data_IF_038561962641
#
_entry.id   IF_038561962641
#
_cell.length_a   1.000
_cell.length_b   1.000
_cell.length_c   1.000
_cell.angle_alpha   90.00
_cell.angle_beta   90.00
_cell.angle_gamma   90.00
#
_symmetry.space_group_name_H-M   'P 1'
#
loop_
_entity.id
_entity.type
_entity.pdbx_description
1 polymer ?
#
# COMPACT_ATOMS: atom_id res chain seq x y z
N UNK A 1 53.25 -25.74 0.80
CA UNK A 1 51.97 -26.09 -0.51
C UNK A 1 50.93 -26.27 0.69
N UNK A 2 50.64 -25.26 2.24
CA UNK A 2 49.95 -25.40 2.85
C UNK A 2 49.11 -24.39 3.23
N UNK A 3 48.99 -23.18 3.04
CA UNK A 3 48.56 -21.74 3.14
C UNK A 3 47.10 -21.65 1.95
N UNK A 4 47.17 -21.74 0.62
CA UNK A 4 45.83 -21.75 -0.39
C UNK A 4 44.66 -22.71 0.13
N UNK A 5 45.07 -23.88 0.47
CA UNK A 5 43.76 -24.55 1.12
C UNK A 5 43.19 -24.20 2.16
N UNK A 6 43.55 -23.46 3.02
CA UNK A 6 42.48 -22.74 4.00
C UNK A 6 41.81 -21.65 3.61
N UNK A 7 42.34 -20.72 2.85
CA UNK A 7 41.03 -19.48 2.11
C UNK A 7 39.84 -20.19 1.87
N UNK A 8 40.51 -21.44 1.01
CA UNK A 8 38.88 -22.02 -0.08
C UNK A 8 37.40 -22.07 1.00
N UNK A 9 38.28 -22.99 1.99
CA UNK A 9 37.42 -23.79 2.85
C UNK A 9 36.19 -22.50 3.46
N UNK A 10 36.41 -21.31 3.55
CA UNK A 10 35.90 -20.61 4.69
C UNK A 10 35.23 -19.74 3.60
N UNK A 11 35.53 -19.45 2.44
CA UNK A 11 34.64 -18.90 1.45
C UNK A 11 33.37 -19.60 1.03
N UNK A 12 33.38 -21.17 0.83
CA UNK A 12 32.06 -21.90 0.90
C UNK A 12 31.66 -22.12 1.82
N UNK A 13 31.85 -22.10 3.24
CA UNK A 13 30.90 -22.03 4.67
C UNK A 13 29.97 -20.53 4.66
N UNK A 14 30.23 -19.33 4.51
CA UNK A 14 29.78 -18.13 4.55
C UNK A 14 28.31 -18.05 3.30
N UNK A 15 28.32 -19.30 2.26
CA UNK A 15 27.14 -19.14 1.33
C UNK A 15 26.50 -20.15 1.84
N UNK A 16 26.57 -20.70 3.24
CA UNK A 16 25.46 -21.68 3.72
C UNK A 16 24.55 -21.59 4.54
N UNK A 17 24.47 -20.27 5.00
CA UNK A 17 24.00 -19.51 5.95
C UNK A 17 22.92 -18.62 5.53
N UNK A 18 22.56 -18.27 4.07
CA UNK A 18 21.47 -18.05 3.65
C UNK A 18 20.38 -18.61 4.21
N UNK A 19 19.46 -18.28 4.99
CA UNK A 19 18.27 -19.14 5.42
C UNK A 19 17.37 -18.61 4.40
N UNK A 20 16.35 -19.54 3.49
CA UNK A 20 15.52 -19.06 2.72
C UNK A 20 14.64 -18.05 3.05
N UNK A 21 14.37 -16.49 2.83
CA UNK A 21 13.30 -15.87 3.29
C UNK A 21 11.72 -16.73 3.62
N UNK A 22 11.34 -16.40 4.52
CA UNK A 22 9.48 -17.10 4.13
C UNK A 22 9.44 -16.25 3.22
N UNK A 23 8.67 -17.68 2.35
CA UNK A 23 7.39 -17.17 1.41
C UNK A 23 6.84 -16.23 1.77
N UNK A 24 6.46 -15.31 1.63
CA UNK A 24 5.03 -14.24 1.45
C UNK A 24 4.12 -15.09 1.00
N UNK A 25 3.47 -14.94 2.41
CA UNK A 25 1.61 -15.76 2.17
C UNK A 25 0.79 -14.74 1.45
N UNK A 26 0.40 -14.79 0.07
CA UNK A 26 -0.62 -14.32 -0.41
C UNK A 26 -1.96 -14.71 0.03
N UNK A 27 -3.28 -14.14 0.14
CA UNK A 27 -4.35 -13.76 -0.02
C UNK A 27 -5.00 -13.17 -0.39
N UNK A 28 -6.55 -12.60 -0.74
CA UNK A 28 -7.48 -12.32 -1.67
C UNK A 28 -7.36 -11.09 0.27
N UNK A 29 -7.85 -10.27 -0.07
CA UNK A 29 -8.44 -8.87 0.46
C UNK A 29 -9.68 -8.08 0.01
N UNK A 30 -10.48 -7.83 0.83
CA UNK A 30 -11.89 -7.54 0.00
C UNK A 30 -12.09 -6.14 0.86
N UNK A 31 -11.11 -5.27 0.56
CA UNK A 31 -10.95 -4.08 1.53
C UNK A 31 -12.09 -3.60 2.89
N UNK A 32 -12.41 -4.76 3.27
CA UNK A 32 -13.06 -4.81 4.49
C UNK A 32 -11.83 -4.03 5.67
N UNK A 33 -12.20 -3.13 6.15
CA UNK A 33 -11.61 -2.67 7.59
C UNK A 33 -11.11 -3.51 8.49
N UNK A 34 -9.98 -4.18 9.00
CA UNK A 34 -9.57 -5.23 10.02
C UNK A 34 -9.88 -4.57 10.64
N UNK A 35 -9.43 -3.25 11.62
CA UNK A 35 -9.93 -2.68 12.75
C UNK A 35 -10.93 -2.44 13.67
N UNK A 36 -11.27 -2.26 14.46
CA UNK A 36 -13.13 -1.91 15.19
C UNK A 36 -12.73 -0.09 15.52
N UNK A 37 -12.71 0.66 14.75
CA UNK A 37 -12.20 1.98 14.21
C UNK A 37 -13.37 3.16 13.80
N UNK A 38 -13.74 3.90 13.43
CA UNK A 38 -13.69 5.22 12.13
C UNK A 38 -12.76 6.14 12.12
N UNK A 39 -13.34 6.01 10.52
CA UNK A 39 -12.52 7.03 9.43
C UNK A 39 -12.63 8.64 9.96
N UNK A 40 -11.47 8.94 10.48
CA UNK A 40 -11.16 10.48 10.68
C UNK A 40 -11.16 11.04 9.44
N UNK A 41 -11.56 12.06 8.81
CA UNK A 41 -11.87 12.74 7.55
C UNK A 41 -10.95 13.73 7.68
N UNK A 42 -9.79 13.64 6.70
CA UNK A 42 -8.22 14.11 6.50
C UNK A 42 -8.55 15.43 5.39
N UNK A 43 -9.57 14.99 4.35
CA UNK A 43 -9.91 15.66 2.93
C UNK A 43 -8.67 15.29 2.26
N UNK A 44 -8.31 17.07 1.46
CA UNK A 44 -7.41 16.78 0.89
C UNK A 44 -5.96 16.99 1.78
N UNK A 45 -6.23 17.32 2.90
CA UNK A 45 -5.09 17.97 3.47
C UNK A 45 -4.56 17.00 4.25
N UNK A 46 -3.56 17.04 5.25
CA UNK A 46 -2.65 16.12 6.56
C UNK A 46 -3.10 16.34 7.33
N UNK A 47 -4.15 17.04 8.26
CA UNK A 47 -4.80 17.59 9.27
C UNK A 47 -5.90 16.40 9.89
N UNK A 48 -5.13 15.48 10.44
CA UNK A 48 -5.93 14.23 11.20
C UNK A 48 -6.44 15.18 12.49
N UNK A 49 -7.67 14.80 12.61
CA UNK A 49 -8.59 15.23 14.21
C UNK A 49 -7.67 14.31 15.40
N UNK A 50 -7.36 13.23 15.49
CA UNK A 50 -6.74 13.11 16.38
C UNK A 50 -5.57 11.82 15.83
N UNK A 51 -4.31 12.45 15.44
CA UNK A 51 -3.01 11.66 14.89
C UNK A 51 -2.83 10.61 15.77
N UNK A 52 -3.19 10.44 17.34
CA UNK A 52 -2.66 9.52 18.51
C UNK A 52 -3.46 8.32 18.31
N UNK A 53 -4.55 8.28 17.53
CA UNK A 53 -5.21 7.10 17.66
C UNK A 53 -4.77 5.88 17.30
N UNK A 54 -4.92 4.81 18.20
CA UNK A 54 -4.42 3.24 17.33
C UNK A 54 -5.32 2.54 17.46
N UNK A 55 -6.21 1.46 17.04
CA UNK A 55 -5.68 2.01 14.98
C UNK A 55 -5.86 3.14 14.55
N UNK A 56 -5.06 3.89 13.78
CA UNK A 56 -5.38 5.23 13.00
C UNK A 56 -6.52 4.72 12.14
N UNK A 57 -7.11 5.15 11.83
CA UNK A 57 -8.56 4.59 10.73
C UNK A 57 -8.68 5.84 10.49
N UNK A 58 -7.92 6.53 9.00
CA UNK A 58 -8.20 7.83 8.09
C UNK A 58 -8.53 7.94 6.50
N UNK A 59 -9.44 8.12 6.51
CA UNK A 59 -9.73 9.29 4.83
C UNK A 59 -9.32 9.94 4.44
N UNK A 60 -8.16 10.34 3.25
CA UNK A 60 -8.02 11.04 2.21
C UNK A 60 -8.32 10.87 0.81
N UNK A 61 -8.84 12.28 1.01
CA UNK A 61 -9.40 12.70 -0.49
C UNK A 61 -8.07 12.94 -1.08
N UNK A 62 -7.66 11.94 -2.74
CA UNK A 62 -6.71 12.21 -3.07
C UNK A 62 -6.86 12.98 -4.80
N UNK A 63 -7.65 13.10 -4.89
CA UNK A 63 -8.60 13.40 -6.35
C UNK A 63 -7.98 14.53 -6.64
N UNK A 64 -7.04 15.57 -5.92
CA UNK A 64 -6.60 16.69 -6.62
C UNK A 64 -5.06 16.14 -7.21
N UNK A 65 -4.75 15.39 -8.25
CA UNK A 65 -3.56 15.38 -8.33
C UNK A 65 -3.48 15.32 -10.21
N UNK A 66 -3.70 17.27 -10.44
CA UNK A 66 -3.86 17.46 -11.75
C UNK A 66 -2.31 17.53 -11.81
N UNK A 67 -2.69 17.72 -13.37
CA UNK A 67 -0.79 18.60 -13.67
C UNK A 67 -0.58 19.80 -14.29
N UNK A 68 -1.64 20.82 -14.58
CA UNK A 68 -1.81 21.73 -15.04
C UNK A 68 -1.53 22.76 -13.67
N UNK A 69 -1.88 22.51 -12.98
CA UNK A 69 -2.07 23.02 -11.94
C UNK A 69 -1.71 22.77 -10.48
N UNK A 70 -0.02 21.85 -10.45
CA UNK A 70 0.37 21.34 -9.98
C UNK A 70 0.02 20.62 -8.22
N UNK A 71 -0.97 19.95 -8.52
CA UNK A 71 -1.80 19.65 -7.79
C UNK A 71 -0.99 17.76 -7.70
N UNK A 72 -0.31 17.75 -8.42
CA UNK A 72 0.81 16.52 -7.84
C UNK A 72 1.81 16.95 -7.20
N UNK A 73 2.22 18.31 -7.36
CA UNK A 73 3.49 18.43 -6.29
C UNK A 73 2.50 18.74 -4.80
N UNK A 74 1.54 19.28 -4.65
CA UNK A 74 1.00 19.37 -3.35
C UNK A 74 0.34 18.35 -3.00
N UNK A 75 0.00 17.37 -3.69
CA UNK A 75 0.02 16.03 -3.39
C UNK A 75 1.01 15.56 -2.72
N UNK A 76 2.00 15.11 -3.27
CA UNK A 76 3.49 14.66 -3.07
C UNK A 76 4.20 15.27 -1.65
N UNK A 77 3.85 17.02 -1.54
CA UNK A 77 4.32 17.33 -0.40
C UNK A 77 3.19 16.64 1.10
N UNK A 78 2.05 16.81 0.63
CA UNK A 78 1.36 16.16 1.86
C UNK A 78 1.51 14.70 2.40
N UNK A 79 2.30 13.39 1.10
CA UNK A 79 2.81 12.32 1.17
C UNK A 79 3.63 12.48 2.71
N UNK A 80 4.25 13.24 2.85
CA UNK A 80 5.57 13.27 4.27
C UNK A 80 4.95 13.08 4.85
N UNK A 81 3.63 14.32 5.50
CA UNK A 81 3.03 13.81 6.81
C UNK A 81 2.04 12.69 7.09
N UNK A 82 1.42 12.15 6.05
CA UNK A 82 0.59 10.87 5.62
C UNK A 82 1.55 9.78 6.17
N UNK A 83 3.07 9.69 5.46
CA UNK A 83 4.13 8.76 5.85
C UNK A 83 4.41 9.09 7.35
N UNK A 84 4.30 10.02 8.48
CA UNK A 84 4.94 9.92 9.28
C UNK A 84 3.75 9.49 10.27
N UNK A 85 2.57 10.17 9.76
CA UNK A 85 1.51 9.19 10.71
C UNK A 85 1.24 7.47 10.33
N UNK A 86 1.41 6.88 9.63
CA UNK A 86 1.65 5.84 9.32
C UNK A 86 2.64 5.17 10.27
N UNK A 87 3.48 5.50 10.38
CA UNK A 87 5.33 5.13 10.47
C UNK A 87 5.24 4.57 11.53
N UNK A 88 4.24 5.03 12.65
CA UNK A 88 4.68 4.89 14.29
C UNK A 88 3.42 3.57 14.74
N UNK A 89 2.29 3.76 14.06
CA UNK A 89 1.03 2.82 14.47
C UNK A 89 1.29 1.39 14.76
N UNK A 90 0.17 0.88 15.85
CA UNK A 90 0.48 -0.57 15.34
C UNK A 90 -0.49 -0.97 14.70
N UNK A 91 -1.37 -0.19 14.39
CA UNK A 91 -2.69 -0.39 13.92
C UNK A 91 -3.08 0.66 12.81
N UNK A 92 -2.20 0.37 11.56
CA UNK A 92 -3.26 1.86 10.60
C UNK A 92 -3.91 1.13 9.38
N UNK A 93 -5.48 1.85 8.93
CA UNK A 93 -6.25 1.68 8.07
C UNK A 93 -6.28 3.09 7.32
N UNK A 94 -5.75 3.44 5.91
CA UNK A 94 -6.14 4.31 5.45
C UNK A 94 -7.25 3.98 3.92
N UNK A 95 -8.22 4.81 4.43
CA UNK A 95 -9.11 4.53 2.39
C UNK A 95 -8.99 6.08 1.82
N UNK A 96 -8.77 6.16 0.23
CA UNK A 96 -8.46 6.69 -0.06
C UNK A 96 -8.86 7.26 -0.75
N UNK A 97 -9.25 8.12 -1.43
CA UNK A 97 -10.17 8.64 -3.68
C UNK A 97 -8.81 8.86 -4.05
N UNK A 98 -8.38 8.67 -5.25
CA UNK A 98 -7.20 8.65 -6.37
C UNK A 98 -8.13 9.54 -7.45
N UNK A 99 -7.65 9.80 -8.06
CA UNK A 99 -8.16 10.46 -9.17
C UNK A 99 -6.83 11.12 -10.06
N UNK A 100 -6.39 10.84 -10.89
CA UNK A 100 -4.90 11.44 -12.12
C UNK A 100 -5.88 12.46 -13.24
N UNK A 101 -5.82 13.32 -12.92
CA UNK A 101 -5.93 14.27 -14.02
C UNK A 101 -5.06 14.75 -14.87
N UNK A 102 -5.29 15.58 -16.14
CA UNK A 102 -4.30 16.83 -16.69
C UNK A 102 -4.47 17.86 -16.03
N UNK A 103 -6.12 17.98 -16.27
CA UNK A 103 -6.85 19.21 -15.44
C UNK A 103 -7.55 19.05 -14.63
N UNK A 104 -8.09 20.04 -13.55
CA UNK A 104 -8.87 19.36 -12.82
C UNK A 104 -9.92 19.48 -12.82
N UNK A 105 -11.05 20.09 -12.74
CA UNK A 105 -12.30 20.31 -13.68
C UNK A 105 -12.73 20.02 -14.70
N UNK A 106 -11.88 19.15 -15.40
CA UNK A 106 -11.65 18.60 -16.92
C UNK A 106 -11.90 17.03 -16.65
N UNK A 107 -13.45 16.35 -16.65
CA UNK A 107 -13.81 15.32 -16.60
C UNK A 107 -13.21 14.23 -17.49
N UNK A 108 -13.21 14.58 -19.02
CA UNK A 108 -12.43 13.82 -20.06
C UNK A 108 -10.99 14.23 -20.07
N UNK A 109 -10.26 14.55 -18.66
CA UNK A 109 -8.37 14.80 -18.66
C UNK A 109 -8.66 13.63 -17.54
N UNK A 110 -9.06 13.42 -16.79
CA UNK A 110 -8.94 11.56 -16.31
C UNK A 110 -7.70 10.85 -16.81
N UNK A 111 -6.96 10.36 -16.21
CA UNK A 111 -6.11 9.31 -16.79
C UNK A 111 -6.62 8.41 -16.37
N UNK A 112 -6.73 8.18 -14.61
CA UNK A 112 -6.98 6.70 -13.81
C UNK A 112 -8.26 7.31 -12.71
N UNK A 113 -8.82 6.49 -12.34
CA UNK A 113 -9.60 6.82 -10.97
C UNK A 113 -9.48 5.28 -10.33
N UNK A 114 -9.19 5.49 -8.85
CA UNK A 114 -9.87 4.30 -7.92
C UNK A 114 -10.69 4.91 -6.38
N UNK A 115 -11.11 3.78 -5.85
CA UNK A 115 -10.69 4.16 -4.36
C UNK A 115 -9.96 2.95 -3.51
N UNK A 116 -9.46 3.40 -2.97
CA UNK A 116 -7.77 2.41 -2.42
C UNK A 116 -7.87 2.34 -0.81
N UNK A 117 -8.08 0.80 -0.22
CA UNK A 117 -8.36 0.76 1.00
C UNK A 117 -6.41 -0.01 1.65
N UNK A 118 -6.09 0.74 2.71
CA UNK A 118 -4.27 0.13 2.45
C UNK A 118 -4.17 -0.37 4.20
N UNK A 119 -3.81 -1.04 4.70
CA UNK A 119 -3.92 -1.83 6.11
C UNK A 119 -2.48 -2.21 6.60
N UNK A 120 -2.02 -1.89 7.51
CA UNK A 120 -0.80 -2.66 8.58
C UNK A 120 -1.70 -2.96 10.03
N UNK A 121 -1.08 -4.38 10.14
CA UNK A 121 -1.12 -4.81 11.41
C UNK A 121 -0.04 -5.40 11.48
N UNK A 122 0.77 -4.56 12.61
CA UNK A 122 2.08 -5.10 12.92
C UNK A 122 2.27 -5.94 14.37
N UNK A 123 1.58 -6.43 14.90
CA UNK A 123 1.25 -7.26 16.06
C UNK A 123 1.33 -8.66 15.32
N UNK A 124 0.43 -8.65 14.02
CA UNK A 124 0.52 -9.88 13.31
C UNK A 124 1.61 -10.42 11.99
N UNK A 125 2.09 -8.84 11.63
CA UNK A 125 3.02 -8.62 10.49
C UNK A 125 2.39 -8.93 9.16
N UNK A 126 1.16 -8.24 9.22
CA UNK A 126 0.27 -8.04 8.00
C UNK A 126 -0.15 -7.26 7.52
N UNK A 127 -0.04 -6.82 6.09
CA UNK A 127 -0.73 -5.92 5.73
C UNK A 127 -1.49 -5.92 4.17
N UNK A 128 -2.49 -5.68 3.87
CA UNK A 128 -3.48 -5.30 2.66
C UNK A 128 -4.12 -4.50 1.64
N UNK A 129 -4.04 -4.77 0.61
CA UNK A 129 -3.97 -3.80 -0.37
C UNK A 129 -5.51 -4.02 -1.33
N UNK A 130 -6.51 -2.66 -0.95
CA UNK A 130 -7.29 -3.04 -2.04
C UNK A 130 -8.15 -1.97 -3.40
N UNK A 131 -8.44 -2.20 -3.95
CA UNK A 131 -8.60 -1.18 -5.40
C UNK A 131 -10.60 -1.47 -5.57
N UNK A 132 -10.92 -0.55 -5.86
CA UNK A 132 -12.48 -0.81 -6.21
C UNK A 132 -12.66 0.14 -6.75
N UNK A 133 -13.80 0.95 -7.60
CA UNK A 133 -14.34 1.90 -8.61
C UNK A 133 -13.28 2.11 -9.77
N UNK A 134 -12.32 1.07 -10.29
CA UNK A 134 -11.18 1.60 -10.69
C UNK A 134 -11.77 1.95 -12.25
N UNK A 135 -11.54 3.06 -13.00
CA UNK A 135 -11.30 3.37 -14.27
C UNK A 135 -10.33 3.97 -14.81
N UNK A 136 -10.23 4.39 -15.95
CA UNK A 136 -9.29 4.76 -16.98
C UNK A 136 -10.10 5.83 -17.90
N UNK A 137 -9.83 6.65 -17.63
CA UNK A 137 -10.57 7.73 -18.94
C UNK A 137 -12.06 7.80 -18.97
N UNK A 138 -12.08 7.14 -17.52
CA UNK A 138 -13.71 8.12 -17.26
C UNK A 138 -14.27 6.52 -17.49
N UNK A 139 -13.89 5.53 -17.69
CA UNK A 139 -14.18 4.02 -18.46
C UNK A 139 -14.06 2.75 -17.24
N UNK A 140 -14.81 2.63 -16.62
CA UNK A 140 -14.59 1.24 -15.80
C UNK A 140 -13.56 -0.03 -16.45
N UNK A 141 -13.10 0.10 -15.82
CA UNK A 141 -11.80 -1.09 -16.14
C UNK A 141 -11.48 -2.54 -15.29
N UNK A 142 -11.39 -3.14 -16.21
CA UNK A 142 -10.45 -4.94 -15.36
C UNK A 142 -9.44 -4.51 -15.31
N UNK A 143 -8.62 -4.44 -14.36
CA UNK A 143 -7.27 -4.29 -14.12
C UNK A 143 -6.02 -5.40 -14.82
N UNK A 144 -6.62 -6.45 -14.82
CA UNK A 144 -6.17 -7.63 -15.34
C UNK A 144 -6.32 -7.66 -16.82
N UNK A 145 -6.87 -6.63 -17.75
CA UNK A 145 -7.02 -6.62 -18.66
C UNK A 145 -5.57 -5.77 -19.63
N UNK A 146 -5.01 -5.24 -18.88
CA UNK A 146 -3.92 -4.65 -19.24
C UNK A 146 -2.59 -5.08 -19.33
N UNK A 147 -2.00 -4.68 -20.08
CA UNK A 147 -0.85 -5.28 -20.62
C UNK A 147 0.34 -5.31 -19.11
N UNK A 148 0.69 -6.21 -18.82
CA UNK A 148 1.84 -6.51 -17.88
C UNK A 148 1.14 -6.38 -16.83
N UNK A 149 -0.52 -6.67 -16.45
CA UNK A 149 -1.13 -7.46 -15.01
C UNK A 149 -0.04 -8.96 -14.37
N UNK A 150 -0.01 -8.86 -13.26
CA UNK A 150 0.88 -10.03 -13.05
C UNK A 150 -0.01 -11.08 -13.04
N UNK A 151 0.15 -12.65 -13.30
CA UNK A 151 -0.42 -13.45 -13.60
C UNK A 151 -0.57 -14.44 -12.15
N UNK A 152 0.27 -14.22 -11.25
CA UNK A 152 0.27 -14.59 -10.18
C UNK A 152 -1.07 -13.84 -9.00
N UNK A 153 -1.34 -12.89 -9.43
CA UNK A 153 -2.39 -11.46 -9.17
C UNK A 153 -3.53 -11.72 -9.42
N UNK A 154 -3.79 -12.03 -10.60
CA UNK A 154 -5.35 -12.32 -11.32
C UNK A 154 -6.39 -13.21 -10.60
N UNK A 155 -6.04 -14.01 -9.93
CA UNK A 155 -7.40 -14.72 -9.10
C UNK A 155 -8.24 -13.83 -8.13
N UNK A 156 -7.41 -12.70 -7.54
CA UNK A 156 -7.99 -12.04 -6.55
C UNK A 156 -8.38 -10.59 -7.08
N UNK A 157 -8.57 -10.11 -8.48
CA UNK A 157 -9.05 -9.09 -9.08
C UNK A 157 -9.91 -9.52 -9.82
N UNK A 158 -11.03 -8.66 -10.04
CA UNK A 158 -11.87 -8.64 -10.93
C UNK A 158 -12.24 -7.30 -12.01
N UNK A 159 -13.25 -7.04 -12.36
CA UNK A 159 -13.61 -5.79 -13.36
C UNK A 159 -13.71 -4.74 -12.18
N UNK A 160 -13.01 -3.76 -12.20
CA UNK A 160 -13.47 -2.27 -11.46
C UNK A 160 -12.60 -2.49 -9.94
N UNK A 161 -12.74 -4.00 -9.74
CA UNK A 161 -11.22 -4.01 -8.29
C UNK A 161 -10.95 -5.92 -7.61
N UNK A 162 -10.35 -5.51 -6.84
CA UNK A 162 -9.59 -6.20 -6.39
C UNK A 162 -8.49 -6.14 -4.81
N UNK A 163 -8.07 -7.30 -4.03
CA UNK A 163 -7.29 -7.30 -3.76
C UNK A 163 -5.86 -8.07 -3.12
N UNK A 164 -5.39 -7.61 -2.24
CA UNK A 164 -4.38 -8.50 -1.84
C UNK A 164 -3.89 -8.18 -0.07
N UNK A 165 -3.83 -9.45 0.64
CA UNK A 165 -3.23 -9.58 1.68
C UNK A 165 -2.15 -10.40 1.94
N UNK A 166 -0.84 -9.50 2.34
CA UNK A 166 0.53 -10.11 2.64
C UNK A 166 0.56 -10.44 4.25
N UNK A 167 1.20 -11.94 4.68
CA UNK A 167 1.97 -12.11 5.77
C UNK A 167 3.29 -11.71 5.69
N UNK A 168 3.85 -11.60 6.60
CA UNK A 168 5.18 -11.42 6.89
C UNK A 168 5.98 -10.16 5.72
N UNK A 169 5.06 -9.09 5.85
CA UNK A 169 5.18 -8.00 4.66
C UNK A 169 5.91 -7.04 5.56
N UNK A 170 5.23 -6.66 6.90
CA UNK A 170 5.30 -6.01 7.73
C UNK A 170 6.58 -6.16 9.03
N UNK A 171 7.38 -5.79 9.47
CA UNK A 171 7.87 -6.52 10.60
C UNK A 171 7.04 -6.63 11.71
N UNK A 172 6.99 -7.87 12.79
CA UNK A 172 6.35 -7.65 13.41
C UNK A 172 7.12 -7.12 15.05
N UNK A 173 6.11 -6.06 15.37
CA UNK A 173 6.85 -4.92 16.72
C UNK A 173 6.18 -5.40 17.76
N UNK A 174 6.72 -5.78 18.87
CA UNK A 174 6.40 -6.73 20.46
C UNK A 174 5.65 -5.30 20.82
N UNK A 175 5.49 -4.22 21.13
CA UNK A 175 5.10 -3.25 21.47
C UNK A 175 3.46 -3.56 20.70
N UNK A 176 3.08 -4.03 19.86
CA UNK A 176 1.87 -4.06 19.12
C UNK A 176 1.08 -5.47 19.56
N UNK A 177 1.65 -6.24 20.28
CA UNK A 177 1.30 -7.58 20.56
C UNK A 177 0.97 -8.17 21.85
N UNK A 178 0.92 -6.67 22.95
CA UNK A 178 0.39 -6.83 24.22
C UNK A 178 -0.80 -5.82 24.63
#
# INVERSE_FOLDING_TARGET
MTGVRILVAALAAALALAAPAPALELAGYDGTNPFNCTYQQAGLGTDIPNPDADPLCVEYDKTHQNVTEGGIVQFLLGELDRFAYAGDKCFYVQHDHWRGAVQQDLEQSETYNWDGTYYIDRARGVGGVYVENFTINNVSADPRSLPGFPEAYKPYFSYGRGGLQLRDSVPVEQRCVD
#
